data_IF_128803813711
#
_entry.id   IF_128803813711
#
_cell.length_a   1.000
_cell.length_b   1.000
_cell.length_c   1.000
_cell.angle_alpha   90.00
_cell.angle_beta   90.00
_cell.angle_gamma   90.00
#
_symmetry.space_group_name_H-M   'P 1'
#
loop_
_entity.id
_entity.type
_entity.pdbx_description
1 polymer ?
#
# COMPACT_ATOMS: atom_id res chain seq x y z
N UNK A 1 15.11 13.48 -23.14
CA UNK A 1 14.40 13.21 -22.07
C UNK A 1 15.09 12.07 -21.10
N UNK A 2 15.00 11.09 -21.09
CA UNK A 2 15.47 10.29 -19.99
C UNK A 2 16.94 10.31 -20.63
N UNK A 3 17.49 10.89 -21.55
CA UNK A 3 19.36 11.24 -21.55
C UNK A 3 19.87 12.31 -20.68
N UNK A 4 18.85 13.35 -21.11
CA UNK A 4 18.53 14.58 -20.40
C UNK A 4 18.46 14.44 -18.86
N UNK A 5 18.05 13.77 -18.74
CA UNK A 5 17.54 13.60 -16.69
C UNK A 5 18.72 12.26 -16.08
N UNK A 6 19.35 11.67 -16.87
CA UNK A 6 20.90 11.09 -16.52
C UNK A 6 21.48 12.07 -16.32
N UNK A 7 22.24 12.48 -17.72
CA UNK A 7 22.98 13.40 -17.52
C UNK A 7 23.16 14.35 -16.59
N UNK A 8 22.07 15.09 -15.81
CA UNK A 8 21.65 16.06 -14.93
C UNK A 8 21.92 14.88 -13.07
N UNK A 9 21.78 13.80 -13.47
CA UNK A 9 21.53 13.39 -12.13
C UNK A 9 23.11 12.61 -12.04
N UNK A 10 24.11 12.59 -13.29
CA UNK A 10 25.63 11.82 -12.90
C UNK A 10 26.35 12.96 -13.44
N UNK A 11 26.41 14.51 -13.63
CA UNK A 11 26.96 15.36 -13.91
C UNK A 11 28.02 15.48 -12.60
N UNK A 12 27.57 15.46 -11.36
CA UNK A 12 28.82 15.38 -10.57
C UNK A 12 29.23 13.78 -9.61
N UNK A 13 29.09 13.05 -10.76
CA UNK A 13 29.33 11.20 -10.45
C UNK A 13 31.00 11.37 -11.12
N UNK A 14 32.00 10.80 -10.89
CA UNK A 14 33.12 10.40 -11.40
C UNK A 14 33.15 9.71 -11.74
N UNK A 15 33.04 8.90 -13.16
CA UNK A 15 33.03 7.66 -13.86
C UNK A 15 34.11 7.31 -15.06
N UNK A 16 34.62 5.94 -14.75
CA UNK A 16 35.58 5.57 -16.02
C UNK A 16 34.87 5.81 -17.41
N UNK A 17 35.60 6.81 -18.21
CA UNK A 17 35.33 7.02 -19.84
C UNK A 17 34.63 5.58 -20.46
N UNK A 18 35.03 5.10 -20.35
CA UNK A 18 34.43 3.44 -20.87
C UNK A 18 32.94 3.27 -20.40
N UNK A 19 32.91 3.24 -19.37
CA UNK A 19 31.71 3.18 -18.30
C UNK A 19 30.65 3.98 -18.23
N UNK A 20 30.97 5.44 -18.77
CA UNK A 20 30.07 6.34 -19.45
C UNK A 20 29.52 5.76 -20.44
N UNK A 21 30.97 5.59 -21.75
CA UNK A 21 30.04 5.25 -22.86
C UNK A 21 29.08 3.87 -22.80
N UNK A 22 29.44 3.32 -21.69
CA UNK A 22 28.54 2.30 -21.56
C UNK A 22 27.05 1.95 -21.20
N UNK A 23 27.19 3.27 -20.31
CA UNK A 23 25.77 3.52 -19.89
C UNK A 23 24.99 4.52 -20.85
N UNK A 24 25.81 5.22 -21.60
CA UNK A 24 24.75 5.85 -22.71
C UNK A 24 24.62 5.17 -23.82
N UNK A 25 25.34 4.33 -24.13
CA UNK A 25 24.49 3.18 -25.09
C UNK A 25 23.37 2.45 -24.61
N UNK A 26 23.37 1.81 -23.07
CA UNK A 26 21.94 1.38 -22.55
C UNK A 26 21.18 2.48 -22.63
N UNK A 27 20.98 3.46 -22.71
CA UNK A 27 20.24 4.79 -21.97
C UNK A 27 19.37 4.67 -23.37
N UNK A 28 20.44 4.64 -24.62
CA UNK A 28 20.15 5.07 -25.89
C UNK A 28 18.98 3.56 -26.89
N UNK A 29 19.23 2.31 -26.01
CA UNK A 29 18.66 1.39 -26.24
C UNK A 29 17.49 1.27 -25.59
N UNK A 30 17.33 2.09 -24.05
CA UNK A 30 16.08 1.98 -23.78
C UNK A 30 15.24 3.19 -24.04
N UNK A 31 15.93 3.93 -24.65
CA UNK A 31 14.65 5.19 -25.34
C UNK A 31 14.43 4.75 -26.39
N UNK A 32 15.37 3.64 -27.21
CA UNK A 32 14.54 3.35 -28.49
C UNK A 32 13.23 2.19 -28.25
N UNK A 33 13.01 1.48 -27.18
CA UNK A 33 12.58 0.61 -26.66
C UNK A 33 11.09 1.26 -25.96
N UNK A 34 11.62 2.62 -25.47
CA UNK A 34 10.17 3.23 -25.34
C UNK A 34 9.66 3.65 -26.11
N UNK A 35 10.44 4.48 -27.07
CA UNK A 35 9.85 5.03 -28.48
C UNK A 35 8.63 3.63 -28.90
N UNK A 36 9.19 2.53 -29.20
CA UNK A 36 8.08 1.52 -29.86
C UNK A 36 7.59 1.23 -29.09
N UNK A 37 7.17 1.16 -27.41
CA UNK A 37 6.16 1.00 -26.77
C UNK A 37 5.27 1.92 -26.85
N UNK A 38 5.39 3.41 -26.81
CA UNK A 38 5.09 4.38 -26.85
C UNK A 38 4.08 4.54 -28.23
N UNK A 39 5.09 4.06 -29.80
CA UNK A 39 3.88 3.66 -30.67
C UNK A 39 2.97 2.70 -30.69
N UNK A 40 3.49 1.30 -30.00
CA UNK A 40 2.19 0.47 -29.44
C UNK A 40 0.76 0.98 -29.26
N UNK A 41 1.49 1.91 -28.31
CA UNK A 41 0.07 2.21 -27.12
C UNK A 41 -0.79 2.91 -28.02
N UNK A 42 -0.28 4.00 -28.70
CA UNK A 42 -1.20 5.17 -29.77
C UNK A 42 -1.73 3.75 -30.67
N UNK A 43 -1.44 2.66 -30.78
CA UNK A 43 -1.86 1.84 -32.14
C UNK A 43 -3.11 0.79 -31.15
N UNK A 44 -3.77 1.14 -29.55
CA UNK A 44 -4.28 0.79 -28.41
C UNK A 44 -3.90 -0.94 -28.66
N UNK A 45 -2.59 -1.12 -28.71
CA UNK A 45 -2.05 -2.42 -28.17
C UNK A 45 -1.51 -2.93 -27.01
N UNK A 46 -1.69 -1.86 -26.19
CA UNK A 46 -1.14 -1.63 -24.61
C UNK A 46 -2.41 -0.86 -24.15
N UNK A 47 -2.93 -1.45 -23.09
CA UNK A 47 -4.04 -1.16 -22.07
C UNK A 47 -3.21 0.00 -20.89
N UNK A 48 -1.91 0.05 -20.74
CA UNK A 48 -1.41 1.23 -19.81
C UNK A 48 -1.06 2.21 -20.01
N UNK A 49 -2.09 3.75 -19.47
CA UNK A 49 -1.26 4.59 -19.85
C UNK A 49 0.28 5.34 -19.36
N UNK A 50 0.06 4.41 -18.43
CA UNK A 50 1.52 4.98 -17.93
C UNK A 50 2.25 3.95 -17.46
N UNK A 51 3.71 4.18 -18.46
CA UNK A 51 4.15 2.85 -18.44
C UNK A 51 5.17 2.80 -16.34
N UNK A 52 5.55 4.21 -16.39
CA UNK A 52 6.27 4.09 -15.45
C UNK A 52 6.52 5.38 -14.84
N UNK A 53 6.17 5.28 -13.28
CA UNK A 53 6.30 6.76 -12.51
C UNK A 53 7.87 7.49 -12.88
N UNK A 54 7.08 8.83 -12.83
CA UNK A 54 7.91 9.87 -13.24
C UNK A 54 9.18 9.63 -12.15
N UNK A 55 10.08 10.09 -12.01
CA UNK A 55 11.48 10.10 -11.35
C UNK A 55 11.38 11.38 -9.98
N UNK A 56 11.50 11.12 -9.02
CA UNK A 56 11.16 11.61 -7.95
C UNK A 56 12.14 12.31 -6.44
N UNK A 57 12.33 13.15 -6.68
CA UNK A 57 13.71 13.64 -5.73
C UNK A 57 13.15 13.05 -4.26
N UNK A 58 12.27 13.50 -3.67
CA UNK A 58 11.55 13.51 -2.20
C UNK A 58 10.02 12.21 -1.95
N UNK A 59 10.27 11.66 -1.28
CA UNK A 59 8.64 11.57 -0.88
C UNK A 59 7.36 12.38 -1.16
N UNK A 60 7.74 13.13 -1.18
CA UNK A 60 6.28 14.43 -1.11
C UNK A 60 5.98 14.54 -2.78
N UNK A 61 7.23 15.14 -3.76
CA UNK A 61 7.72 14.53 -4.98
C UNK A 61 7.01 13.33 -5.28
N UNK A 62 7.20 12.36 -4.79
CA UNK A 62 6.82 11.05 -5.16
C UNK A 62 5.11 11.30 -5.06
N UNK A 63 4.62 11.05 -3.87
CA UNK A 63 3.35 10.94 -3.83
C UNK A 63 2.26 11.78 -4.80
N UNK A 64 3.09 13.59 -5.07
CA UNK A 64 2.37 14.00 -5.98
C UNK A 64 2.21 13.63 -7.09
N UNK A 65 3.54 13.86 -7.80
CA UNK A 65 3.55 12.82 -9.34
C UNK A 65 2.79 11.46 -9.33
N UNK A 66 2.31 11.02 -8.32
CA UNK A 66 1.95 9.68 -8.34
C UNK A 66 0.49 9.49 -8.38
N UNK A 67 -0.17 10.81 -7.73
CA UNK A 67 -1.52 11.41 -7.84
C UNK A 67 -1.79 12.12 -8.74
N UNK A 68 -1.12 13.14 -9.15
CA UNK A 68 -1.51 14.43 -10.05
C UNK A 68 -1.82 15.11 -9.10
N UNK A 69 -1.41 15.45 -8.10
CA UNK A 69 -1.69 16.46 -7.40
C UNK A 69 -0.85 16.68 -7.04
N UNK A 70 -1.22 18.49 -7.25
CA UNK A 70 -0.49 19.24 -6.48
C UNK A 70 -0.05 19.95 -5.06
N UNK A 71 0.39 18.93 -3.75
CA UNK A 71 0.62 18.55 -2.84
C UNK A 71 1.82 18.87 -2.00
N UNK A 72 3.06 18.65 -3.44
CA UNK A 72 4.71 18.54 -3.00
C UNK A 72 5.25 19.69 -1.66
N UNK A 73 4.85 21.07 -2.19
CA UNK A 73 5.32 21.90 -1.43
C UNK A 73 4.74 21.24 0.21
N UNK A 74 3.18 21.51 0.08
CA UNK A 74 2.50 20.99 1.91
C UNK A 74 3.36 20.21 2.30
N UNK A 75 2.92 19.23 1.70
CA UNK A 75 3.59 17.40 1.97
C UNK A 75 5.06 17.39 2.99
N UNK A 76 5.91 18.35 2.04
CA UNK A 76 7.58 18.22 2.49
C UNK A 76 7.32 19.37 3.67
N UNK A 77 6.37 20.30 3.77
CA UNK A 77 6.27 21.07 5.18
C UNK A 77 5.97 20.44 6.12
N UNK A 78 5.28 19.39 5.99
CA UNK A 78 4.20 18.95 7.30
C UNK A 78 5.59 17.62 7.10
N UNK A 79 6.18 17.16 6.51
CA UNK A 79 7.20 16.00 6.38
C UNK A 79 8.24 16.29 7.75
N UNK A 80 8.67 17.72 7.35
CA UNK A 80 9.58 18.26 8.66
C UNK A 80 9.35 18.71 9.81
N UNK A 81 8.52 18.85 10.10
CA UNK A 81 7.78 19.19 11.20
C UNK A 81 6.98 17.78 12.02
N UNK A 82 6.52 17.41 11.64
CA UNK A 82 5.73 16.04 12.05
C UNK A 82 6.32 14.59 11.61
N UNK A 83 5.62 13.85 12.10
CA UNK A 83 5.44 11.89 11.69
C UNK A 83 4.78 11.99 10.52
N UNK A 84 5.60 11.23 10.32
CA UNK A 84 4.88 10.66 8.70
C UNK A 84 3.01 10.61 8.65
N UNK A 85 2.98 9.46 9.71
CA UNK A 85 1.44 9.56 10.24
C UNK A 85 0.68 10.83 10.34
N UNK A 86 1.40 11.24 11.03
CA UNK A 86 0.32 13.18 11.43
C UNK A 86 0.43 13.47 10.15
N UNK A 87 1.57 13.99 9.33
CA UNK A 87 1.59 14.42 7.88
C UNK A 87 0.78 13.48 6.91
N UNK A 88 0.24 12.68 6.68
CA UNK A 88 -0.90 12.01 6.14
C UNK A 88 -1.93 11.95 6.67
N UNK A 89 -2.21 11.97 7.99
CA UNK A 89 -3.70 12.14 8.21
C UNK A 89 -4.27 14.24 7.76
N UNK A 90 -3.06 15.40 7.75
CA UNK A 90 -3.56 16.01 7.80
C UNK A 90 -3.59 16.26 5.87
N UNK A 91 -2.83 15.61 5.39
CA UNK A 91 -3.10 15.79 4.08
C UNK A 91 -4.11 15.37 3.64
N UNK A 92 -4.71 13.93 4.51
CA UNK A 92 -6.11 13.07 4.11
C UNK A 92 -7.30 14.29 4.60
N UNK A 93 -7.20 15.28 5.45
CA UNK A 93 -7.79 16.17 5.87
C UNK A 93 -8.12 17.29 5.16
N UNK A 94 -7.14 17.39 4.93
CA UNK A 94 -6.77 18.83 3.43
C UNK A 94 -7.59 18.67 2.48
N UNK A 95 -6.98 17.17 1.73
CA UNK A 95 -7.57 16.57 1.11
C UNK A 95 -9.13 16.62 0.95
N UNK A 96 -9.76 16.43 1.79
CA UNK A 96 -11.31 15.85 2.31
C UNK A 96 -11.96 17.08 2.14
N UNK A 97 -11.43 18.41 2.66
CA UNK A 97 -12.09 19.41 2.96
C UNK A 97 -12.35 20.55 1.72
N UNK A 98 -11.32 20.08 0.11
CA UNK A 98 -11.57 20.20 -0.51
C UNK A 98 -10.37 21.25 -1.30
N UNK A 99 -9.08 21.51 0.09
CA UNK A 99 -7.88 22.55 -0.14
C UNK A 99 -7.01 22.17 -1.49
N UNK A 100 -7.24 20.49 -1.45
CA UNK A 100 -6.43 19.94 -2.77
C UNK A 100 -6.90 19.44 -3.96
N UNK A 101 -7.12 19.10 -4.50
CA UNK A 101 -7.18 18.71 -5.77
C UNK A 101 -8.61 18.60 -6.55
N UNK A 102 -9.57 18.55 -7.12
CA UNK A 102 -10.83 19.03 -7.56
C UNK A 102 -11.82 17.67 -7.45
N UNK A 103 -12.98 17.99 -7.82
CA UNK A 103 -14.18 16.99 -8.56
C UNK A 103 -15.33 17.16 -6.78
N UNK A 104 -15.85 16.14 -6.76
CA UNK A 104 -16.97 15.66 -6.11
C UNK A 104 -16.51 15.27 -4.65
N UNK A 105 -17.60 14.98 -3.69
CA UNK A 105 -16.70 14.57 -2.29
C UNK A 105 -16.54 13.14 -2.43
N UNK A 106 -16.60 12.53 -3.02
CA UNK A 106 -16.46 11.24 -3.40
C UNK A 106 -15.10 11.00 -4.04
N UNK A 107 -14.46 11.72 -5.15
CA UNK A 107 -13.56 12.06 -5.59
C UNK A 107 -12.07 12.52 -4.74
N UNK A 108 -13.30 13.40 -4.24
CA UNK A 108 -11.77 14.08 -2.91
C UNK A 108 -11.34 12.95 -1.43
N UNK A 109 -12.41 12.18 -1.20
CA UNK A 109 -12.56 11.19 -0.38
C UNK A 109 -11.57 10.25 -0.74
N UNK A 110 -11.66 9.12 -1.92
CA UNK A 110 -11.05 8.30 -2.87
C UNK A 110 -9.47 9.18 -2.88
N UNK A 111 -9.00 10.43 -3.16
CA UNK A 111 -7.82 11.27 -3.19
C UNK A 111 -7.38 11.00 -1.93
N UNK A 112 -8.18 10.97 -1.31
CA UNK A 112 -7.59 11.49 0.52
C UNK A 112 -6.79 10.24 0.96
N UNK A 113 -7.54 9.31 0.69
CA UNK A 113 -7.30 7.97 0.70
C UNK A 113 -6.42 7.31 0.68
N UNK A 114 -6.51 7.54 -0.64
CA UNK A 114 -4.77 6.43 -1.82
C UNK A 114 -3.54 7.72 -1.47
N UNK A 115 -3.99 9.23 -1.65
CA UNK A 115 -2.19 9.90 -1.27
C UNK A 115 -2.31 9.72 0.50
N UNK A 116 -2.62 10.16 1.52
CA UNK A 116 -2.56 9.50 2.68
C UNK A 116 -1.41 8.27 2.77
N UNK A 117 -2.20 6.80 1.96
CA UNK A 117 -1.66 5.94 1.74
C UNK A 117 0.08 5.82 1.01
N UNK A 118 -0.30 6.45 0.13
CA UNK A 118 1.33 6.46 -0.65
C UNK A 118 2.00 7.36 0.62
N UNK A 119 1.72 8.36 1.10
CA UNK A 119 2.42 8.93 2.03
C UNK A 119 3.55 8.13 3.38
N UNK A 120 1.57 7.05 4.03
CA UNK A 120 2.89 6.19 4.54
C UNK A 120 3.35 4.90 4.49
N UNK A 121 3.01 4.98 3.45
CA UNK A 121 3.82 3.35 2.68
C UNK A 121 5.01 3.98 2.12
N UNK A 122 5.51 5.20 2.09
CA UNK A 122 6.87 5.56 1.76
C UNK A 122 7.05 5.65 0.32
N UNK A 123 5.87 6.12 -0.76
CA UNK A 123 5.65 6.05 -1.68
C UNK A 123 5.95 4.97 -2.88
N UNK A 124 5.06 3.41 -2.19
CA UNK A 124 4.63 2.63 -2.99
C UNK A 124 3.62 2.83 -3.47
N UNK A 125 3.83 2.24 -5.13
CA UNK A 125 3.16 2.81 -5.97
C UNK A 125 1.84 1.54 -6.13
N UNK A 126 1.84 0.21 -5.73
CA UNK A 126 0.90 -0.71 -5.82
C UNK A 126 -0.01 -0.46 -4.97
N UNK A 127 0.42 -0.61 -3.58
CA UNK A 127 -1.19 -0.68 -2.82
C UNK A 127 -1.69 0.82 -2.49
N UNK A 128 -1.34 2.11 -2.91
CA UNK A 128 -2.47 3.28 -3.11
C UNK A 128 -3.10 2.90 -4.69
N UNK A 129 -2.40 2.40 -5.66
CA UNK A 129 -2.90 2.76 -6.86
C UNK A 129 -3.82 1.58 -7.11
N UNK A 130 -3.14 0.21 -6.74
CA UNK A 130 -3.85 -1.11 -7.31
C UNK A 130 -4.79 -1.62 -6.01
N UNK A 131 -4.27 -1.23 -4.92
CA UNK A 131 -4.76 -2.47 -3.50
C UNK A 131 -5.91 -1.67 -2.93
N UNK A 132 -6.25 -0.36 -3.69
CA UNK A 132 -7.52 -0.13 -3.38
C UNK A 132 -8.18 -0.01 -4.55
N UNK A 133 -9.77 -0.59 -4.70
CA UNK A 133 -10.21 -0.85 -5.89
C UNK A 133 -11.19 0.18 -6.09
N UNK A 134 -12.44 0.37 -4.67
CA UNK A 134 -12.99 1.83 -4.81
C UNK A 134 -12.89 2.28 -3.15
N UNK A 135 -13.11 4.02 -3.04
CA UNK A 135 -13.39 4.52 -2.28
C UNK A 135 -14.97 4.91 -2.48
N UNK A 136 -16.21 4.73 -1.68
CA UNK A 136 -17.04 5.51 -1.95
C UNK A 136 -18.09 5.36 -0.58
N UNK A 137 -19.13 6.44 -1.37
CA UNK A 137 -20.20 6.67 0.02
C UNK A 137 -21.44 5.62 -0.27
N UNK A 138 -22.14 5.45 0.58
CA UNK A 138 -23.18 4.30 0.72
C UNK A 138 -23.80 4.60 1.93
N UNK A 139 -24.98 3.77 1.77
CA UNK A 139 -26.55 4.61 2.90
C UNK A 139 -26.06 2.87 3.88
N UNK A 140 -26.27 3.34 5.05
CA UNK A 140 -27.23 2.38 5.94
C UNK A 140 -28.08 1.95 6.38
N UNK A 141 -29.00 1.61 6.52
CA UNK A 141 -30.38 0.34 6.58
C UNK A 141 -30.98 2.12 7.45
N UNK A 142 -30.60 3.04 8.27
CA UNK A 142 -31.25 4.50 8.78
C UNK A 142 -31.46 5.37 7.41
N UNK A 143 -30.57 5.06 6.41
CA UNK A 143 -30.43 6.64 5.53
C UNK A 143 -29.20 7.31 5.61
N UNK A 144 -28.38 6.63 6.71
CA UNK A 144 -27.44 7.78 7.30
C UNK A 144 -26.49 7.11 6.03
N UNK A 145 -25.27 8.15 5.86
CA UNK A 145 -24.21 8.06 5.02
C UNK A 145 -22.83 7.96 5.29
N UNK A 146 -22.10 7.12 5.05
CA UNK A 146 -20.80 6.24 5.64
C UNK A 146 -20.17 6.05 4.22
N UNK A 147 -18.82 6.03 4.70
CA UNK A 147 -17.55 5.65 3.76
C UNK A 147 -17.66 4.31 3.89
N UNK A 148 -17.27 3.89 2.46
CA UNK A 148 -16.58 2.38 2.17
C UNK A 148 -15.48 2.20 1.47
N UNK A 149 -14.52 1.47 1.76
CA UNK A 149 -13.32 1.28 1.40
C UNK A 149 -13.11 -0.03 1.09
N UNK A 150 -12.91 -0.36 -0.72
CA UNK A 150 -12.92 -1.63 -0.99
C UNK A 150 -11.72 -1.94 -1.58
N UNK A 151 -10.88 -2.91 -1.20
CA UNK A 151 -9.56 -3.81 -1.18
C UNK A 151 -9.86 -4.53 -2.27
N UNK A 152 -8.53 -4.42 -3.18
CA UNK A 152 -8.36 -5.58 -3.62
C UNK A 152 -7.09 -6.07 -3.76
N UNK A 153 -6.41 -7.43 -4.19
CA UNK A 153 -5.13 -8.28 -3.75
C UNK A 153 -4.16 -7.75 -3.95
N UNK A 154 -4.05 -6.77 -4.18
CA UNK A 154 -2.12 -6.28 -4.42
C UNK A 154 -2.25 -4.94 -3.24
N UNK A 155 -3.45 -4.47 -2.33
CA UNK A 155 -3.06 -4.32 -1.07
C UNK A 155 -2.27 -4.54 -0.36
N UNK A 156 -1.80 -5.96 -0.37
CA UNK A 156 -0.58 -7.27 0.17
C UNK A 156 0.46 -6.17 0.16
N UNK A 157 0.76 -5.68 -0.71
CA UNK A 157 2.36 -5.23 -0.80
C UNK A 157 2.76 -4.35 -0.01
N UNK A 158 1.56 -3.54 0.43
CA UNK A 158 1.64 -2.86 2.15
C UNK A 158 1.84 -3.70 3.22
N UNK A 159 2.70 -2.91 3.97
CA UNK A 159 2.81 -3.58 5.19
C UNK A 159 1.06 -3.75 5.93
N UNK A 160 1.18 -4.85 6.99
CA UNK A 160 -0.13 -5.01 7.78
C UNK A 160 -0.50 -4.07 8.69
N UNK A 161 0.09 -2.89 8.66
CA UNK A 161 0.13 -2.07 10.01
C UNK A 161 -0.30 -0.73 8.88
N UNK A 162 0.99 -0.44 8.05
CA UNK A 162 0.50 0.27 6.99
C UNK A 162 -1.77 0.08 6.49
N UNK A 163 -1.57 -0.99 6.09
CA UNK A 163 -2.82 -1.47 5.45
C UNK A 163 -4.07 -1.19 6.41
N UNK A 164 -3.72 -1.32 7.51
CA UNK A 164 -4.98 -0.95 8.53
C UNK A 164 -4.72 0.36 8.76
N UNK A 165 -3.86 1.05 9.19
CA UNK A 165 -3.87 2.58 9.11
C UNK A 165 -4.61 3.61 8.29
N UNK A 166 -5.02 2.61 6.71
CA UNK A 166 -5.82 3.34 5.87
C UNK A 166 -7.30 3.33 6.07
N UNK A 167 -7.12 2.22 7.05
CA UNK A 167 -9.20 2.68 8.00
C UNK A 167 -9.01 3.33 8.74
N UNK A 168 -7.91 3.77 9.75
CA UNK A 168 -8.27 5.27 10.66
C UNK A 168 -7.24 6.19 9.48
N UNK A 169 -7.16 6.51 8.51
CA UNK A 169 -6.86 7.73 7.70
C UNK A 169 -8.24 7.91 6.99
N UNK A 170 -9.18 6.45 6.80
CA UNK A 170 -10.38 6.89 5.86
C UNK A 170 -11.60 7.22 6.80
N UNK A 171 -11.49 7.22 8.01
CA UNK A 171 -12.28 7.49 8.88
C UNK A 171 -12.21 8.78 9.49
N UNK A 172 -10.74 9.11 9.65
CA UNK A 172 -10.24 10.56 9.57
C UNK A 172 -10.76 11.61 8.65
N UNK A 173 -10.76 11.03 7.60
CA UNK A 173 -11.51 11.49 6.49
C UNK A 173 -13.39 11.02 6.25
N UNK A 174 -13.42 10.84 6.21
CA UNK A 174 -14.94 10.51 6.29
C UNK A 174 -15.61 11.35 7.86
N UNK A 175 -15.16 11.84 8.75
CA UNK A 175 -15.63 12.70 9.81
C UNK A 175 -15.40 14.18 9.57
N UNK A 176 -14.08 14.73 8.62
CA UNK A 176 -13.84 15.93 8.19
C UNK A 176 -15.10 16.24 7.34
N UNK A 177 -15.70 14.93 6.40
CA UNK A 177 -16.81 15.64 5.37
C UNK A 177 -17.81 15.22 5.79
N UNK A 178 -18.25 14.89 7.50
CA UNK A 178 -19.07 14.83 8.35
C UNK A 178 -20.28 13.88 7.60
N UNK A 179 -19.88 12.41 7.51
CA UNK A 179 -19.92 11.29 6.95
C UNK A 179 -20.49 10.57 8.47
N UNK A 180 -21.61 9.61 8.68
CA UNK A 180 -21.86 9.11 9.84
C UNK A 180 -21.25 7.89 9.46
N UNK A 181 -20.76 6.82 10.64
CA UNK A 181 -20.52 5.34 10.64
C UNK A 181 -20.72 4.79 10.02
N UNK A 182 -20.32 3.51 9.51
CA UNK A 182 -20.84 2.65 9.18
C UNK A 182 -21.22 1.64 10.29
N UNK A 183 -22.99 0.87 10.01
CA UNK A 183 -23.29 0.42 11.07
C UNK A 183 -23.63 -1.11 9.85
N UNK A 184 -22.99 -2.24 10.62
CA UNK A 184 -22.74 -3.76 9.92
C UNK A 184 -24.48 -3.97 9.91
N UNK A 185 -24.94 -4.79 8.83
CA UNK A 185 -26.21 -5.02 8.91
C UNK A 185 -26.41 -6.56 9.77
N UNK A 186 -26.96 -6.44 10.55
CA UNK A 186 -27.16 -7.91 11.64
C UNK A 186 -28.13 -8.51 10.87
N UNK A 187 -29.18 -8.16 9.76
CA UNK A 187 -30.07 -8.75 9.03
C UNK A 187 -29.35 -9.58 8.15
N UNK A 188 -28.14 -9.33 7.85
CA UNK A 188 -27.51 -10.32 6.44
C UNK A 188 -26.42 -10.87 6.96
N UNK A 189 -26.27 -10.90 8.27
CA UNK A 189 -25.18 -11.35 9.03
C UNK A 189 -24.05 -11.01 8.27
N UNK A 190 -23.56 -9.54 8.57
CA UNK A 190 -22.27 -9.22 7.51
C UNK A 190 -21.26 -9.64 8.18
N UNK A 191 -20.90 -9.75 9.60
CA UNK A 191 -20.45 -10.39 10.62
C UNK A 191 -19.68 -11.83 10.17
N UNK A 192 -20.39 -12.70 9.94
CA UNK A 192 -20.52 -14.11 9.66
C UNK A 192 -20.23 -14.15 8.43
N UNK A 193 -20.51 -13.38 7.66
CA UNK A 193 -19.58 -13.45 6.35
C UNK A 193 -18.65 -13.37 6.37
N UNK A 194 -17.95 -12.58 6.85
CA UNK A 194 -16.31 -12.01 6.94
C UNK A 194 -15.81 -13.71 8.12
N UNK A 195 -16.04 -14.13 9.19
CA UNK A 195 -15.59 -14.95 10.02
C UNK A 195 -15.94 -16.46 9.04
N UNK A 196 -16.62 -16.78 7.87
CA UNK A 196 -16.67 -17.73 7.04
C UNK A 196 -16.17 -17.39 5.99
N UNK A 197 -15.77 -15.99 5.16
CA UNK A 197 -15.15 -16.07 4.36
C UNK A 197 -13.23 -16.38 4.86
N UNK A 198 -12.57 -15.75 6.03
CA UNK A 198 -11.38 -15.73 6.67
C UNK A 198 -11.27 -17.56 6.96
N UNK A 199 -12.05 -18.67 7.53
CA UNK A 199 -12.09 -19.77 7.64
C UNK A 199 -12.09 -20.76 6.45
N UNK A 200 -12.63 -20.17 5.01
CA UNK A 200 -12.59 -20.53 3.90
C UNK A 200 -11.16 -20.23 3.06
N UNK A 201 -11.11 -19.13 3.43
CA UNK A 201 -9.45 -18.97 3.24
C UNK A 201 -7.93 -19.58 3.46
N UNK A 202 -8.21 -19.56 4.77
CA UNK A 202 -6.90 -20.28 6.11
C UNK A 202 -7.28 -21.39 4.98
N UNK A 203 -8.17 -22.08 4.58
CA UNK A 203 -8.46 -23.51 4.59
C UNK A 203 -7.96 -23.83 2.80
N UNK A 204 -8.57 -23.10 2.35
CA UNK A 204 -8.52 -23.53 0.73
C UNK A 204 -7.69 -22.62 -0.05
N UNK A 205 -7.29 -21.33 0.17
CA UNK A 205 -6.30 -20.35 -0.08
C UNK A 205 -4.63 -20.31 -0.04
N UNK A 206 -4.85 -19.74 1.39
CA UNK A 206 -3.45 -19.66 1.64
C UNK A 206 -3.77 -19.25 3.14
N UNK A 207 -2.62 -19.56 4.14
CA UNK A 207 -2.23 -18.93 5.49
C UNK A 207 -2.24 -17.42 5.96
N UNK A 208 -2.69 -16.84 6.45
CA UNK A 208 -2.25 -15.30 7.64
C UNK A 208 -1.13 -15.44 8.24
N UNK A 209 -0.85 -14.08 8.08
CA UNK A 209 0.59 -13.44 9.15
C UNK A 209 0.19 -14.02 11.02
N UNK A 210 -1.39 -14.00 11.10
CA UNK A 210 -1.91 -13.99 12.72
C UNK A 210 -2.73 -15.32 12.29
N UNK A 211 -3.22 -16.18 13.38
CA UNK A 211 -3.96 -16.44 13.71
C UNK A 211 -4.93 -15.52 14.72
N UNK A 212 -6.46 -15.22 14.13
CA UNK A 212 -6.81 -14.58 14.97
C UNK A 212 -8.30 -15.41 15.52
N UNK A 213 -9.12 -15.19 16.41
CA UNK A 213 -10.27 -15.55 17.05
C UNK A 213 -11.54 -15.35 16.33
N UNK A 214 -12.59 -15.93 16.03
CA UNK A 214 -14.02 -15.19 15.26
C UNK A 214 -14.65 -14.57 16.33
N UNK A 215 -14.39 -14.19 17.53
CA UNK A 215 -15.08 -13.47 18.33
C UNK A 215 -14.41 -12.05 18.21
N UNK A 216 -13.39 -11.91 17.73
CA UNK A 216 -12.33 -11.01 17.34
C UNK A 216 -12.94 -10.63 16.12
N UNK A 217 -13.02 -11.21 14.83
CA UNK A 217 -13.80 -10.70 14.02
C UNK A 217 -14.83 -10.08 13.40
N UNK A 218 -16.02 -11.09 14.60
CA UNK A 218 -16.89 -10.44 14.80
C UNK A 218 -16.81 -8.78 15.63
N UNK A 219 -16.19 -8.74 16.30
CA UNK A 219 -15.64 -7.59 17.02
C UNK A 219 -15.46 -5.97 16.12
N UNK A 220 -14.34 -6.73 15.79
CA UNK A 220 -13.61 -6.08 14.39
C UNK A 220 -14.55 -5.28 13.61
N UNK A 221 -15.45 -6.08 12.52
CA UNK A 221 -16.11 -5.80 12.04
C UNK A 221 -16.96 -4.52 12.67
N UNK A 222 -17.87 -5.20 13.46
CA UNK A 222 -19.52 -4.67 14.47
C UNK A 222 -18.48 -3.03 14.72
N UNK A 223 -17.32 -2.67 15.05
CA UNK A 223 -17.36 -1.59 15.65
C UNK A 223 -15.88 -0.69 14.43
N UNK A 224 -16.33 -1.34 13.21
CA UNK A 224 -15.34 -0.18 12.45
C UNK A 224 -15.99 0.38 12.28
N UNK A 225 -15.76 1.80 12.36
CA UNK A 225 -16.99 3.21 11.58
C UNK A 225 -16.61 3.38 10.07
N UNK A 226 -15.82 2.68 9.30
CA UNK A 226 -15.68 3.09 8.12
C UNK A 226 -16.41 1.21 7.19
N UNK A 227 -17.43 1.07 6.35
CA UNK A 227 -16.76 -0.38 6.03
C UNK A 227 -15.55 -0.74 5.33
N UNK A 228 -15.66 -1.91 5.60
CA UNK A 228 -13.99 -2.78 4.92
C UNK A 228 -14.74 -3.68 3.79
N UNK A 229 -14.78 -3.09 2.61
CA UNK A 229 -15.43 -3.84 1.39
C UNK A 229 -14.21 -4.31 0.62
N UNK A 230 -14.58 -5.22 -0.29
CA UNK A 230 -13.48 -5.57 -1.40
C UNK A 230 -13.76 -6.31 -2.45
N UNK A 231 -13.23 -6.25 -3.43
CA UNK A 231 -13.18 -7.29 -4.92
C UNK A 231 -12.76 -8.73 -4.56
N UNK A 232 -13.83 -9.49 -5.23
CA UNK A 232 -12.97 -10.95 -5.14
C UNK A 232 -11.38 -11.33 -5.74
N UNK A 233 -11.09 -11.88 -4.88
CA UNK A 233 -9.37 -12.28 -5.70
C UNK A 233 -8.97 -13.68 -5.94
N UNK A 234 -9.97 -14.48 -5.36
CA UNK A 234 -9.51 -15.90 -5.49
C UNK A 234 -10.60 -16.54 -5.66
N UNK A 235 -10.63 -17.63 -6.48
CA UNK A 235 -11.83 -18.24 -7.18
C UNK A 235 -12.69 -19.14 -6.41
N UNK A 236 -12.80 -19.02 -5.17
CA UNK A 236 -13.62 -20.04 -4.24
C UNK A 236 -14.92 -18.77 -3.71
N UNK A 237 -15.76 -19.99 -3.56
CA UNK A 237 -17.39 -18.99 -2.80
C UNK A 237 -17.51 -19.56 -1.57
N UNK A 238 -18.25 -18.70 -0.69
CA UNK A 238 -18.69 -18.64 0.19
C UNK A 238 -20.25 -19.94 0.17
N UNK A 239 -19.94 -20.34 1.19
CA UNK A 239 -21.92 -21.30 1.33
C UNK A 239 -22.73 -21.28 2.15
N UNK A 240 -22.44 -20.25 3.26
CA UNK A 240 -23.77 -19.77 3.82
C UNK A 240 -23.89 -18.42 3.32
N UNK A 241 -23.21 -17.68 3.38
CA UNK A 241 -23.40 -15.88 3.58
C UNK A 241 -23.23 -15.69 1.83
N UNK A 242 -23.98 -15.99 0.80
CA UNK A 242 -24.58 -15.82 -0.41
C UNK A 242 -25.56 -14.36 -0.82
N UNK A 243 -25.48 -13.73 -1.87
CA UNK A 243 -26.16 -12.76 -2.47
C UNK A 243 -26.99 -12.07 -1.31
N UNK A 244 -25.55 -11.72 -1.06
CA UNK A 244 -25.97 -10.05 0.36
C UNK A 244 -25.96 -8.99 0.26
N UNK A 245 -26.78 -8.21 0.07
CA UNK A 245 -27.04 -6.36 -0.37
C UNK A 245 -26.16 -5.63 -0.53
N UNK A 246 -25.38 -5.39 0.41
CA UNK A 246 -23.83 -4.71 0.30
C UNK A 246 -22.22 -5.18 -0.01
N UNK A 247 -22.36 -6.77 -0.35
CA UNK A 247 -21.16 -7.12 -0.34
C UNK A 247 -21.62 -7.92 -1.77
N UNK A 248 -21.36 -7.29 -3.01
CA UNK A 248 -21.43 -7.58 -4.52
C UNK A 248 -21.08 -8.91 -4.85
N UNK A 249 -20.05 -9.70 -4.32
CA UNK A 249 -19.70 -10.95 -4.56
C UNK A 249 -19.51 -12.39 -4.07
N UNK A 250 -20.09 -13.56 -4.17
CA UNK A 250 -20.12 -14.50 -3.31
C UNK A 250 -18.79 -15.24 -3.27
N UNK A 251 -17.75 -14.76 -3.52
CA UNK A 251 -16.49 -14.79 -3.77
C UNK A 251 -15.75 -14.55 -2.46
N UNK A 252 -13.98 -15.06 -2.37
CA UNK A 252 -13.57 -14.60 -1.20
C UNK A 252 -12.57 -13.44 -1.74
N UNK A 253 -12.61 -12.41 -0.82
CA UNK A 253 -11.92 -11.09 -0.95
C UNK A 253 -10.96 -11.24 -0.02
N UNK A 254 -9.93 -11.66 -0.31
CA UNK A 254 -8.33 -12.21 -0.03
C UNK A 254 -7.90 -10.84 0.60
N UNK A 255 -7.95 -9.94 -0.48
CA UNK A 255 -7.10 -8.42 0.23
C UNK A 255 -8.02 -7.89 1.47
N UNK A 256 -9.30 -7.53 1.20
CA UNK A 256 -9.96 -7.18 2.67
C UNK A 256 -9.66 -8.09 4.11
N UNK A 257 -9.54 -9.38 3.64
CA UNK A 257 -9.82 -10.43 4.65
C UNK A 257 -8.15 -10.41 5.45
N UNK A 258 -7.08 -9.73 4.31
CA UNK A 258 -5.95 -9.30 4.55
C UNK A 258 -5.40 -8.10 5.65
N UNK A 259 -6.18 -7.30 5.24
CA UNK A 259 -6.88 -5.85 5.88
C UNK A 259 -7.12 -6.19 7.51
N UNK A 260 -8.10 -7.23 7.69
CA UNK A 260 -8.77 -7.10 8.76
C UNK A 260 -8.07 -8.03 9.48
N UNK A 261 -6.94 -9.24 9.35
CA UNK A 261 -7.10 -10.30 9.93
C UNK A 261 -5.20 -9.85 9.96
N UNK A 262 -4.24 -9.39 9.48
CA UNK A 262 -2.93 -9.01 9.23
C UNK A 262 -3.10 -7.88 9.87
N UNK A 263 -3.79 -7.30 9.72
CA UNK A 263 -3.69 -5.42 10.18
C UNK A 263 -4.22 -5.40 11.24
N UNK A 264 -5.65 -5.00 11.33
CA UNK A 264 -6.12 -4.19 12.22
C UNK A 264 -6.64 -5.23 13.59
N UNK A 265 -6.83 -6.58 13.22
CA UNK A 265 -6.87 -7.40 14.27
C UNK A 265 -5.25 -8.22 14.87
N UNK A 266 -4.53 -8.82 13.71
CA UNK A 266 -3.33 -9.23 14.03
C UNK A 266 -2.20 -7.81 14.83
N UNK A 267 -2.70 -6.82 14.66
CA UNK A 267 -1.68 -5.54 15.42
C UNK A 267 -2.67 -4.79 15.53
N UNK A 268 -3.59 -4.91 16.57
CA UNK A 268 -4.71 -3.95 17.29
C UNK A 268 -3.56 -3.52 18.13
N UNK A 269 -2.58 -4.00 19.02
CA UNK A 269 -1.46 -3.27 20.12
C UNK A 269 -0.85 -2.33 19.37
N UNK A 270 -0.61 -2.60 18.40
CA UNK A 270 0.29 -1.47 17.82
C UNK A 270 -0.30 -0.46 16.78
N UNK A 271 -1.54 -0.69 16.56
CA UNK A 271 -2.58 0.03 16.06
C UNK A 271 -2.86 0.96 17.01
N UNK A 272 -3.50 0.70 18.78
CA UNK A 272 -3.82 1.08 19.45
C UNK A 272 -2.59 2.68 19.85
N UNK A 273 -1.21 2.22 19.51
CA UNK A 273 -0.47 2.98 20.30
C UNK A 273 -0.15 4.23 19.38
N UNK A 274 -0.76 3.61 18.15
CA UNK A 274 -0.98 4.88 16.94
C UNK A 274 -1.71 5.93 17.00
N UNK A 275 -3.12 5.18 17.30
CA UNK A 275 -4.53 5.70 18.14
C UNK A 275 -4.50 6.72 19.21
N UNK A 276 -3.50 6.52 19.96
CA UNK A 276 -3.70 7.33 20.96
C UNK A 276 -1.94 8.03 20.66
N UNK A 277 -1.08 8.28 19.58
CA UNK A 277 0.00 8.79 19.30
C UNK A 277 -0.85 10.14 18.62
N UNK A 278 -1.88 9.79 17.80
CA UNK A 278 -2.27 10.90 16.47
C UNK A 278 -3.73 11.38 17.31
N UNK A 279 -3.83 10.75 18.38
CA UNK A 279 -5.54 11.65 19.43
C UNK A 279 -6.43 11.19 18.63
N UNK A 280 -6.62 9.91 17.61
CA UNK A 280 -7.98 9.42 17.22
C UNK A 280 -8.90 9.14 18.00
N UNK A 281 -10.32 9.55 17.81
CA UNK A 281 -11.18 8.75 18.81
C UNK A 281 -12.36 7.83 18.05
N UNK A 282 -12.68 6.94 18.90
CA UNK A 282 -13.56 6.09 18.22
C UNK A 282 -12.82 4.51 18.28
N UNK A 283 -11.66 4.71 18.56
CA UNK A 283 -10.51 2.87 18.84
C UNK A 283 -10.49 2.51 19.83
N UNK A 284 -11.29 2.90 20.63
CA UNK A 284 -10.95 2.39 21.84
C UNK A 284 -11.32 1.09 22.40
N UNK A 285 -11.93 0.58 21.17
CA UNK A 285 -12.58 -1.04 21.07
C UNK A 285 -11.59 -2.04 20.64
N UNK A 286 -10.13 -1.45 20.13
CA UNK A 286 -9.13 -1.95 19.81
C UNK A 286 -8.34 -2.80 20.97
N UNK A 287 -8.47 -2.22 22.26
CA UNK A 287 -8.11 -2.71 23.27
C UNK A 287 -8.90 -3.98 23.81
N UNK A 288 -9.94 -4.11 23.19
CA UNK A 288 -11.21 -5.44 23.62
C UNK A 288 -10.65 -6.86 22.83
N UNK A 289 -9.34 -6.85 21.98
CA UNK A 289 -9.28 -7.79 20.70
C UNK A 289 -8.18 -8.44 21.73
N UNK A 290 -8.93 -9.55 21.72
CA UNK A 290 -7.17 -10.37 21.80
C UNK A 290 -6.53 -10.48 21.44
N UNK A 291 -6.41 -10.07 19.88
CA UNK A 291 -5.41 -10.07 18.65
C UNK A 291 -4.42 -11.16 18.62
N UNK A 292 -3.65 -11.31 17.43
CA UNK A 292 -2.66 -12.18 17.53
C UNK A 292 -3.09 -13.68 18.60
N UNK A 293 -3.31 -14.67 18.62
CA UNK A 293 -3.49 -15.96 18.72
C UNK A 293 -1.88 -16.50 19.54
N UNK A 294 -1.44 -16.81 20.88
CA UNK A 294 -0.14 -17.27 20.80
C UNK A 294 -0.58 -18.27 20.40
N UNK A 295 0.19 -19.31 19.67
CA UNK A 295 0.19 -20.41 19.34
C UNK A 295 1.43 -21.30 20.14
N UNK A 296 1.05 -22.11 20.63
CA UNK A 296 2.44 -22.97 21.32
C UNK A 296 3.67 -23.51 20.73
N UNK A 297 4.34 -23.83 21.50
CA UNK A 297 6.05 -23.95 21.10
C UNK A 297 6.10 -24.96 19.60
N UNK A 298 4.99 -25.53 19.29
CA UNK A 298 4.88 -26.25 18.09
C UNK A 298 5.05 -25.47 16.57
N UNK A 299 4.41 -24.40 16.55
CA UNK A 299 4.31 -22.67 16.11
C UNK A 299 5.38 -22.22 15.79
N UNK A 300 6.70 -21.97 16.23
CA UNK A 300 7.40 -21.56 16.46
C UNK A 300 8.18 -21.71 14.89
N UNK A 301 8.54 -22.90 14.44
CA UNK A 301 8.80 -23.12 13.32
C UNK A 301 7.84 -22.63 11.95
N UNK A 302 6.67 -22.79 12.55
CA UNK A 302 5.45 -22.34 11.16
C UNK A 302 5.69 -20.58 11.59
N UNK A 303 5.50 -19.90 12.56
CA UNK A 303 6.02 -18.66 12.68
C UNK A 303 7.12 -18.20 11.52
N UNK A 304 8.04 -19.18 12.07
CA UNK A 304 9.42 -18.71 11.15
C UNK A 304 9.48 -19.10 9.55
N UNK A 305 8.45 -20.02 9.03
CA UNK A 305 8.97 -20.89 7.80
C UNK A 305 7.56 -19.37 7.29
N UNK A 306 6.57 -18.92 7.99
CA UNK A 306 5.24 -17.94 7.67
C UNK A 306 6.12 -16.73 7.52
N UNK A 307 6.97 -16.41 8.59
CA UNK A 307 7.54 -14.94 7.89
C UNK A 307 8.38 -14.88 6.91
N UNK A 308 8.85 -15.87 6.63
CA UNK A 308 10.36 -16.47 5.31
C UNK A 308 9.11 -16.14 3.63
N UNK A 309 8.30 -17.21 4.54
CA UNK A 309 7.54 -17.21 2.95
C UNK A 309 6.64 -15.94 2.39
N UNK A 310 6.21 -15.06 3.28
CA UNK A 310 5.30 -14.34 3.23
C UNK A 310 5.71 -12.67 3.26
N UNK A 311 7.10 -12.61 3.85
CA UNK A 311 8.28 -12.00 3.95
C UNK A 311 8.62 -11.14 2.67
N UNK A 312 9.21 -12.14 1.86
CA UNK A 312 9.80 -12.40 0.79
C UNK A 312 11.31 -11.94 1.48
N UNK A 313 11.83 -12.19 2.29
CA UNK A 313 12.92 -11.61 3.10
C UNK A 313 14.27 -11.71 2.08
N UNK A 314 14.82 -10.44 1.82
CA UNK A 314 16.33 -10.88 1.63
C UNK A 314 17.38 -10.60 2.90
N UNK A 315 17.77 -11.96 2.81
CA UNK A 315 19.06 -12.00 4.14
C UNK A 315 20.56 -11.43 3.13
N UNK A 316 20.84 -9.99 4.22
CA UNK A 316 21.96 -9.35 3.76
C UNK A 316 22.59 -9.29 4.62
N UNK A 317 24.09 -9.49 4.68
CA UNK A 317 24.74 -8.84 6.20
C UNK A 317 24.89 -7.27 6.18
N UNK A 318 24.68 -6.79 7.01
CA UNK A 318 24.99 -5.36 7.41
C UNK A 318 25.98 -5.26 7.56
N UNK A 319 26.37 -3.94 6.82
CA UNK A 319 27.90 -3.31 6.86
C UNK A 319 29.28 -4.22 6.09
N UNK A 320 28.75 -5.58 4.93
CA UNK A 320 29.77 -6.01 4.79
C UNK A 320 29.61 -5.71 3.08
N UNK A 321 30.89 -6.43 2.58
CA UNK A 321 30.81 -6.22 0.93
C UNK A 321 29.48 -7.39 0.55
N UNK A 322 28.77 -7.10 -0.69
CA UNK A 322 27.45 -7.55 -1.04
C UNK A 322 26.31 -7.48 -0.29
N UNK A 323 26.92 -6.60 0.93
CA UNK A 323 25.56 -6.67 2.11
C UNK A 323 24.04 -5.35 1.70
N UNK A 324 24.04 -4.47 0.58
CA UNK A 324 23.37 -3.88 -0.53
C UNK A 324 22.77 -4.84 -1.63
N UNK A 325 21.73 -4.92 -1.27
CA UNK A 325 21.23 -5.61 -2.35
C UNK A 325 20.16 -5.28 -2.72
N UNK A 326 19.79 -4.55 -4.30
CA UNK A 326 18.40 -4.10 -4.96
C UNK A 326 18.08 -5.00 -5.58
N UNK A 327 16.65 -5.48 -5.32
CA UNK A 327 15.44 -5.94 -6.52
C UNK A 327 14.85 -6.05 -6.92
N UNK A 328 14.82 -6.39 -8.58
CA UNK A 328 14.34 -5.52 -9.54
C UNK A 328 12.74 -6.99 -9.93
N UNK A 329 11.83 -6.61 -10.63
CA UNK A 329 10.35 -7.85 -10.25
C UNK A 329 9.94 -7.33 -11.88
N UNK A 330 9.32 -8.21 -12.14
CA UNK A 330 8.39 -7.73 -13.79
C UNK A 330 7.48 -6.96 -14.07
N UNK A 331 7.06 -6.05 -12.77
CA UNK A 331 5.88 -5.17 -13.03
C UNK A 331 6.38 -3.82 -13.22
N UNK A 332 5.60 -3.60 -14.30
CA UNK A 332 5.64 -2.32 -14.97
C UNK A 332 5.29 -0.71 -14.47
N UNK A 333 4.44 -1.47 -12.89
CA UNK A 333 3.87 -0.05 -12.25
C UNK A 333 4.62 -0.16 -11.24
N UNK A 334 5.49 -0.61 -10.93
CA UNK A 334 6.49 -0.51 -9.59
C UNK A 334 7.61 0.59 -9.57
N UNK A 335 7.44 1.64 -9.51
CA UNK A 335 8.97 2.71 -9.63
C UNK A 335 9.62 2.07 -8.41
N UNK A 336 11.19 2.26 -8.61
CA UNK A 336 12.19 2.56 -7.45
C UNK A 336 11.23 4.00 -6.23
N UNK A 337 11.69 3.21 -5.32
CA UNK A 337 11.36 4.23 -4.06
C UNK A 337 12.10 4.75 -3.72
N UNK A 338 12.57 6.29 -4.38
CA UNK A 338 13.68 7.33 -4.50
C UNK A 338 14.06 7.88 -3.17
N UNK A 339 13.25 7.55 -1.74
CA UNK A 339 12.95 8.18 -0.75
C UNK A 339 14.23 7.52 0.11
N UNK A 340 15.24 8.17 0.45
CA UNK A 340 16.75 7.95 0.81
C UNK A 340 17.51 7.61 -0.19
N UNK A 341 17.75 8.02 -1.17
CA UNK A 341 18.51 7.05 -2.24
C UNK A 341 18.98 8.58 -3.49
N UNK A 342 20.30 8.62 -3.41
CA UNK A 342 20.36 9.91 -4.32
C UNK A 342 19.89 9.70 -5.98
N UNK A 343 19.66 10.62 -6.41
CA UNK A 343 18.86 9.91 -7.66
C UNK A 343 19.80 9.85 -8.98
N UNK A 344 21.18 9.92 -8.65
CA UNK A 344 22.55 9.53 -9.55
C UNK A 344 22.02 7.84 -9.61
N UNK A 345 21.79 7.31 -8.40
CA UNK A 345 21.48 5.51 -8.11
C UNK A 345 20.98 4.99 -8.91
N UNK A 346 19.66 5.54 -9.47
CA UNK A 346 18.54 5.13 -10.42
C UNK A 346 19.17 5.32 -12.05
N UNK A 347 20.23 6.63 -11.76
CA UNK A 347 20.58 6.54 -13.40
C UNK A 347 21.83 5.96 -13.13
N UNK A 348 22.62 5.89 -12.82
CA UNK A 348 23.71 4.59 -13.25
C UNK A 348 23.01 2.97 -12.86
N UNK A 349 21.95 2.76 -12.43
CA UNK A 349 21.25 1.60 -12.59
C UNK A 349 20.35 1.14 -14.32
N UNK A 350 20.71 2.73 -15.06
CA UNK A 350 19.83 2.90 -16.45
C UNK A 350 18.16 2.78 -16.30
N UNK A 351 18.06 3.56 -15.04
CA UNK A 351 16.27 3.29 -14.76
C UNK A 351 15.64 1.92 -14.49
N UNK A 352 16.73 0.84 -14.19
CA UNK A 352 16.31 -0.24 -14.20
C UNK A 352 14.84 -0.46 -13.50
N UNK A 353 13.99 -1.13 -13.63
CA UNK A 353 12.58 -1.13 -12.94
C UNK A 353 12.82 -1.94 -11.79
N UNK A 354 13.05 -1.20 -10.93
CA UNK A 354 13.08 -1.73 -9.37
C UNK A 354 11.95 -1.76 -8.83
N UNK A 355 11.69 -3.18 -8.00
CA UNK A 355 10.26 -3.37 -7.11
C UNK A 355 10.97 -3.64 -6.04
N UNK A 356 10.01 -2.36 -5.24
CA UNK A 356 10.54 -3.05 -4.07
C UNK A 356 10.61 -1.30 -2.72
N UNK A 357 9.94 -0.99 -1.71
CA UNK A 357 9.76 0.56 -1.56
C UNK A 357 10.73 0.64 -0.16
N UNK A 358 10.98 -0.68 0.13
CA UNK A 358 12.23 -0.59 1.48
C UNK A 358 13.71 -0.34 1.34
N UNK A 359 14.55 0.05 0.56
CA UNK A 359 15.64 -0.28 0.75
C UNK A 359 16.42 -0.09 2.25
N UNK A 360 16.40 -1.05 2.75
CA UNK A 360 17.15 -0.41 4.24
C UNK A 360 18.73 -1.20 4.28
N UNK A 361 20.23 -0.29 4.10
CA UNK A 361 21.29 -0.38 3.29
C UNK A 361 21.53 -1.37 4.75
N UNK A 362 21.64 -1.26 6.05
CA UNK A 362 21.99 -1.78 7.48
C UNK A 362 21.37 -3.06 7.91
N UNK A 363 20.24 -3.26 7.24
CA UNK A 363 18.84 -4.68 7.84
C UNK A 363 18.34 -5.06 6.91
N UNK A 364 17.58 -6.40 6.68
CA UNK A 364 17.10 -7.34 6.12
C UNK A 364 15.74 -7.18 5.87
N UNK A 365 15.51 -6.38 4.74
CA UNK A 365 14.41 -6.15 3.99
C UNK A 365 13.40 -6.79 2.80
N UNK A 366 12.14 -6.15 2.89
CA UNK A 366 11.35 -7.06 2.00
C UNK A 366 11.96 -6.39 0.11
N UNK A 367 12.20 -7.07 -0.37
CA UNK A 367 12.53 -6.50 -2.01
C UNK A 367 12.25 -7.58 -2.80
N UNK A 368 11.73 -7.04 -4.56
CA UNK A 368 11.17 -8.10 -5.42
C UNK A 368 12.12 -8.36 -6.32
N UNK A 369 13.64 -7.92 -6.50
CA UNK A 369 14.29 -8.77 -7.42
C UNK A 369 16.13 -7.94 -6.39
N UNK A 370 16.77 -9.07 -6.74
CA UNK A 370 17.83 -8.61 -6.18
C UNK A 370 19.34 -8.23 -7.30
N UNK A 371 20.00 -7.63 -7.44
CA UNK A 371 21.05 -7.13 -7.94
C UNK A 371 22.33 -6.72 -6.69
N UNK A 372 23.01 -7.50 -7.06
CA UNK A 372 24.49 -7.04 -5.83
C UNK A 372 25.33 -6.06 -5.85
N UNK A 373 25.42 -5.15 -5.34
CA UNK A 373 26.54 -4.07 -5.56
C UNK A 373 27.01 -4.10 -4.25
N UNK A 374 28.33 -4.24 -5.23
CA UNK A 374 30.07 -4.38 -4.50
C UNK A 374 30.04 -3.36 -3.78
N UNK A 375 29.88 -2.00 -4.34
CA UNK A 375 30.64 -0.80 -4.24
C UNK A 375 29.43 0.19 -5.21
N UNK A 376 29.39 1.00 -4.21
CA UNK A 376 28.87 2.42 -4.72
C UNK A 376 29.16 3.69 -4.08
#
# INVERSE_FOLDING_TARGET
MILEEAETHLKDVRMPAFYWRYQQEILENVNKGYQHALKARRRGIDAADIIEPKIAYDLADRVAKMHDIDIADRLRALLSQTTKEKAALKIAEEIAAGEYGSGDLKTRLDSAVRVSLAVVTEGVTVAPLQGISDVSIKSNVDASQYLSVSFAGPIRSAGGTEAALTMLIADHARKVAGLDKYIANSFDDETGRFVEELRIYEREVMGFQFKVLDEDVVKCISNLPVELDGVDTDPVEVVGHKNMRRIATDRVRGGTLRVMNDGLIGRSRKLLKLVETLDLDGWSWLKELKGAVQTGNDDAIYHRMSEVITGRPVLSMAKRIGGFRLRYGRCYNTGFATVGIHPAVPALLNYAIVVGTQIKMDMPGKASTIALVDTI
#
